data_IF_762090836870
#
_entry.id   IF_762090836870
#
_cell.length_a   1.000
_cell.length_b   1.000
_cell.length_c   1.000
_cell.angle_alpha   90.00
_cell.angle_beta   90.00
_cell.angle_gamma   90.00
#
_symmetry.space_group_name_H-M   'P 1'
#
loop_
_entity.id
_entity.type
_entity.pdbx_description
1 polymer ?
#
# COMPACT_ATOMS: atom_id res chain seq x y z
N UNK A 1 -11.11 -11.57 14.43
CA UNK A 1 -9.89 -11.55 13.31
C UNK A 1 -9.20 -10.56 14.03
N UNK A 2 -7.95 -10.48 14.41
CA UNK A 2 -7.17 -9.26 14.70
C UNK A 2 -6.79 -8.12 13.37
N UNK A 3 -6.37 -7.04 13.19
CA UNK A 3 -6.03 -5.98 12.49
C UNK A 3 -4.34 -5.92 13.11
N UNK A 4 -3.66 -5.61 12.02
CA UNK A 4 -2.39 -5.13 12.39
C UNK A 4 -1.71 -3.70 11.22
N UNK A 5 -1.56 -3.04 11.66
CA UNK A 5 -0.60 -2.17 10.95
C UNK A 5 0.21 -1.70 11.21
N UNK A 6 1.18 -1.73 9.95
CA UNK A 6 2.65 -1.69 9.72
C UNK A 6 3.52 -0.14 9.27
N UNK A 7 3.76 0.87 9.74
CA UNK A 7 4.12 1.84 9.51
C UNK A 7 5.31 1.59 8.51
N UNK A 8 5.25 3.10 7.34
CA UNK A 8 6.77 2.78 6.53
C UNK A 8 7.91 2.79 7.31
N UNK A 9 8.30 3.23 8.07
CA UNK A 9 9.50 3.19 8.97
C UNK A 9 10.15 1.40 9.36
N UNK A 10 8.72 0.63 10.09
CA UNK A 10 8.78 -0.52 10.16
C UNK A 10 8.94 -1.76 9.15
N UNK A 11 9.08 -1.21 7.88
CA UNK A 11 8.86 -2.15 7.11
C UNK A 11 10.14 -1.10 5.58
N UNK A 12 10.70 -0.32 6.05
CA UNK A 12 11.87 0.32 5.12
C UNK A 12 12.87 -0.64 4.77
N UNK A 13 12.84 -1.76 5.34
CA UNK A 13 14.10 -2.35 4.38
C UNK A 13 13.75 -4.32 4.98
N UNK A 14 14.58 -4.99 4.46
CA UNK A 14 14.34 -6.35 4.29
C UNK A 14 14.60 -6.65 6.08
N UNK A 15 14.81 -6.21 6.62
CA UNK A 15 15.23 -6.76 8.43
C UNK A 15 13.80 -6.33 9.07
N UNK A 16 12.82 -5.61 8.49
CA UNK A 16 11.79 -4.75 8.76
C UNK A 16 10.85 -5.63 8.47
N UNK A 17 10.79 -6.17 7.25
CA UNK A 17 10.07 -7.01 6.70
C UNK A 17 9.99 -9.11 7.23
N UNK A 18 11.25 -8.73 7.98
CA UNK A 18 11.19 -10.72 8.67
C UNK A 18 11.01 -9.85 9.74
N UNK A 19 11.08 -8.93 10.48
CA UNK A 19 10.31 -8.66 11.81
C UNK A 19 8.62 -8.63 11.55
N UNK A 20 8.63 -7.71 10.71
CA UNK A 20 6.82 -8.22 10.52
C UNK A 20 6.44 -9.52 10.32
N UNK A 21 7.19 -10.63 9.70
CA UNK A 21 6.89 -12.02 9.43
C UNK A 21 7.28 -12.43 11.04
N UNK A 22 8.05 -12.27 11.92
CA UNK A 22 8.02 -12.98 12.91
C UNK A 22 7.01 -12.40 14.31
N UNK A 23 6.38 -10.95 13.94
CA UNK A 23 5.65 -10.61 14.76
C UNK A 23 4.13 -11.41 14.62
N UNK A 24 3.79 -11.70 13.41
CA UNK A 24 2.69 -12.56 12.71
C UNK A 24 3.08 -14.26 13.30
N UNK A 25 4.16 -14.50 13.60
CA UNK A 25 4.52 -16.06 13.36
C UNK A 25 3.43 -17.18 14.33
N UNK A 26 2.71 -16.50 15.41
CA UNK A 26 1.38 -16.91 16.10
C UNK A 26 0.13 -16.73 15.62
N UNK A 27 0.15 -15.81 14.46
CA UNK A 27 -1.47 -15.39 14.35
C UNK A 27 -2.03 -16.05 13.01
N UNK A 28 -3.40 -16.91 13.60
CA UNK A 28 -3.74 -17.33 12.47
C UNK A 28 -5.42 -16.91 11.85
N UNK A 29 -5.49 -15.46 12.42
CA UNK A 29 -6.62 -15.13 11.53
C UNK A 29 -6.32 -13.21 11.92
N UNK A 30 -6.01 -13.33 10.63
CA UNK A 30 -5.26 -11.26 10.58
C UNK A 30 -5.38 -11.02 9.63
N UNK A 31 -5.61 -9.50 9.73
CA UNK A 31 -5.71 -8.27 8.45
C UNK A 31 -4.55 -7.84 8.62
N UNK A 32 -3.77 -7.38 7.55
CA UNK A 32 -2.50 -6.70 7.56
C UNK A 32 -2.67 -5.32 7.02
N UNK A 33 -2.44 -3.80 7.42
CA UNK A 33 -2.41 -3.06 6.82
C UNK A 33 -0.64 -2.94 6.65
N UNK A 34 -0.80 -2.15 5.27
CA UNK A 34 0.79 -1.90 5.19
C UNK A 34 1.01 -0.41 4.12
N UNK A 35 1.65 0.49 5.26
CA UNK A 35 2.17 2.06 4.15
C UNK A 35 2.92 1.40 3.39
N UNK A 36 3.43 2.35 2.57
CA UNK A 36 4.34 2.54 1.47
C UNK A 36 5.81 2.53 2.74
N UNK A 37 6.90 1.49 1.93
CA UNK A 37 7.88 1.59 1.86
C UNK A 37 8.99 2.71 2.37
N UNK A 38 9.29 3.00 4.08
CA UNK A 38 10.69 4.21 4.33
C UNK A 38 10.18 5.44 3.59
N UNK A 39 10.40 5.92 2.60
CA UNK A 39 10.49 7.52 2.42
C UNK A 39 9.47 7.50 0.63
N UNK A 40 9.52 6.17 0.34
CA UNK A 40 8.53 6.29 -0.96
C UNK A 40 7.44 6.59 -1.24
N UNK A 41 6.37 7.75 -0.50
CA UNK A 41 5.52 8.56 -0.71
C UNK A 41 6.35 9.70 -0.86
N UNK A 42 7.32 10.49 -0.41
CA UNK A 42 8.09 11.69 -0.62
C UNK A 42 9.03 11.00 -2.41
N UNK A 43 9.59 10.35 -2.17
CA UNK A 43 9.99 10.22 -4.05
C UNK A 43 8.96 10.19 -4.69
N UNK A 44 7.48 9.37 -4.86
CA UNK A 44 5.99 9.58 -5.56
C UNK A 44 6.06 10.84 -5.81
N UNK A 45 5.69 11.76 -4.44
CA UNK A 45 5.38 12.89 -4.70
C UNK A 45 6.33 13.74 -5.68
N UNK A 46 7.85 13.45 -6.18
CA UNK A 46 8.45 13.80 -6.57
C UNK A 46 8.59 13.53 -8.51
N UNK A 47 7.88 12.34 -8.60
CA UNK A 47 7.36 12.31 -9.66
C UNK A 47 6.28 12.77 -9.90
N UNK A 48 5.78 12.85 -9.13
CA UNK A 48 4.20 13.95 -9.53
C UNK A 48 4.94 15.12 -9.87
N UNK A 49 5.64 16.42 -9.07
CA UNK A 49 6.15 17.00 -9.58
C UNK A 49 6.72 17.43 -10.40
N UNK A 50 7.40 16.05 -11.18
CA UNK A 50 8.20 16.08 -12.07
C UNK A 50 6.96 16.09 -13.72
N UNK A 51 5.71 15.31 -13.30
CA UNK A 51 4.52 15.06 -14.32
C UNK A 51 4.12 16.84 -14.25
N UNK A 52 3.84 17.46 -13.17
CA UNK A 52 3.23 18.93 -13.12
C UNK A 52 4.13 19.98 -13.76
N UNK A 53 5.44 19.43 -13.94
CA UNK A 53 6.02 20.63 -14.41
C UNK A 53 6.46 20.36 -16.23
N UNK A 54 5.82 19.26 -16.62
CA UNK A 54 5.95 18.77 -17.71
C UNK A 54 7.39 18.06 -17.83
N UNK A 55 8.56 17.82 -17.14
CA UNK A 55 9.96 17.10 -16.36
C UNK A 55 9.79 15.53 -16.49
N UNK A 56 9.66 15.30 -17.84
CA UNK A 56 9.93 13.62 -17.79
C UNK A 56 11.01 13.20 -17.08
N UNK A 57 12.28 13.60 -16.88
CA UNK A 57 13.21 13.04 -17.05
C UNK A 57 13.52 12.89 -15.54
N UNK A 58 12.80 14.47 -14.58
CA UNK A 58 12.85 14.18 -13.24
C UNK A 58 12.32 13.30 -13.05
N UNK A 59 11.01 13.17 -13.33
CA UNK A 59 9.92 11.64 -12.85
C UNK A 59 10.64 10.53 -13.08
N UNK A 60 11.52 10.30 -14.19
CA UNK A 60 12.08 8.75 -14.23
C UNK A 60 13.00 8.34 -14.08
N UNK A 61 13.70 9.49 -13.05
CA UNK A 61 14.87 9.61 -12.40
C UNK A 61 14.34 9.29 -11.22
N UNK A 62 13.47 9.20 -10.68
CA UNK A 62 12.96 9.66 -9.57
C UNK A 62 12.12 7.98 -9.39
N UNK A 63 11.53 7.57 -10.68
CA UNK A 63 11.02 5.89 -10.51
C UNK A 63 12.28 4.79 -10.68
N UNK A 64 13.16 5.15 -11.37
CA UNK A 64 14.14 4.74 -11.64
C UNK A 64 14.74 4.37 -9.96
N UNK A 65 14.96 5.54 -9.24
CA UNK A 65 15.88 5.29 -8.17
C UNK A 65 14.62 4.48 -6.91
N UNK A 66 13.63 4.48 -6.94
CA UNK A 66 12.38 3.66 -6.63
C UNK A 66 12.34 2.17 -6.85
N UNK A 67 12.54 2.24 -8.11
CA UNK A 67 12.71 0.84 -8.66
C UNK A 67 14.15 -0.40 -8.16
N UNK A 68 15.01 0.34 -7.90
CA UNK A 68 16.32 0.52 -7.44
C UNK A 68 16.34 0.05 -6.13
N UNK A 69 16.09 1.16 -5.69
CA UNK A 69 15.30 0.86 -3.83
C UNK A 69 14.76 -0.21 -3.54
N UNK A 70 13.70 -0.48 -4.01
CA UNK A 70 12.54 -1.81 -3.84
C UNK A 70 13.90 -3.31 -4.90
N UNK A 71 14.28 -3.52 -5.25
CA UNK A 71 14.94 -4.81 -6.18
C UNK A 71 15.85 -4.74 -4.79
N UNK A 72 16.60 -3.87 -4.31
CA UNK A 72 17.45 -3.97 -3.21
C UNK A 72 17.26 -4.55 -2.02
N UNK A 73 15.96 -4.34 -1.49
CA UNK A 73 15.05 -5.24 -0.53
C UNK A 73 14.19 -6.67 -0.80
N UNK A 74 14.18 -6.98 -2.19
CA UNK A 74 13.79 -7.72 -2.98
C UNK A 74 14.94 -9.05 -2.54
N UNK A 75 15.98 -8.33 -2.99
CA UNK A 75 17.57 -8.96 -3.45
C UNK A 75 17.71 -9.39 -1.96
N UNK A 76 17.79 -8.63 -0.75
CA UNK A 76 17.93 -9.25 0.71
C UNK A 76 16.85 -9.78 1.44
N UNK A 77 15.45 -10.08 0.82
CA UNK A 77 14.50 -10.73 1.36
C UNK A 77 14.85 -12.11 0.92
N UNK A 78 15.42 -12.61 -0.55
CA UNK A 78 15.25 -13.73 -1.26
C UNK A 78 16.25 -14.71 -1.48
N UNK A 79 18.01 -13.15 -0.62
CA UNK A 79 19.13 -14.00 -0.64
C UNK A 79 19.30 -13.79 -1.99
N UNK A 80 19.34 -13.16 -2.89
CA UNK A 80 19.39 -13.50 -4.52
C UNK A 80 19.13 -12.89 -5.22
N UNK A 81 19.02 -12.81 -6.40
CA UNK A 81 18.05 -12.10 -7.57
C UNK A 81 16.73 -13.08 -7.45
N UNK A 82 16.10 -12.11 -7.41
CA UNK A 82 14.70 -12.30 -7.37
C UNK A 82 13.50 -11.74 -8.16
N UNK A 83 12.78 -12.21 -9.54
CA UNK A 83 12.19 -11.14 -10.02
C UNK A 83 10.80 -11.61 -9.20
N UNK A 84 9.78 -10.09 -9.11
CA UNK A 84 8.59 -10.20 -8.87
C UNK A 84 8.05 -9.67 -10.03
N UNK A 85 6.96 -10.59 -10.63
CA UNK A 85 6.73 -9.57 -12.26
C UNK A 85 5.13 -8.80 -11.49
N UNK A 86 4.74 -8.77 -10.57
CA UNK A 86 3.64 -7.96 -9.99
C UNK A 86 4.28 -6.48 -9.67
N UNK A 87 5.49 -6.40 -9.58
CA UNK A 87 6.28 -5.45 -9.26
C UNK A 87 6.79 -4.70 -9.86
N UNK A 88 7.28 -5.66 -11.16
CA UNK A 88 7.79 -5.06 -11.94
C UNK A 88 6.68 -4.34 -12.70
N UNK A 89 5.41 -5.13 -13.04
CA UNK A 89 4.14 -4.41 -13.34
C UNK A 89 3.98 -3.17 -13.03
N UNK A 90 3.89 -2.94 -11.48
CA UNK A 90 2.97 -1.83 -11.00
C UNK A 90 4.59 -0.83 -11.16
N UNK A 91 5.79 -0.51 -11.51
CA UNK A 91 6.67 0.23 -11.82
C UNK A 91 6.96 0.49 -13.88
N UNK A 92 6.09 -0.78 -14.80
CA UNK A 92 6.13 -0.26 -15.89
C UNK A 92 4.96 0.46 -15.88
N UNK A 93 3.92 0.44 -14.97
CA UNK A 93 2.51 1.23 -15.27
C UNK A 93 2.81 2.28 -14.27
N UNK A 94 3.35 2.64 -13.66
CA UNK A 94 3.64 4.26 -12.89
C UNK A 94 4.79 4.83 -13.95
N UNK A 95 5.90 4.68 -14.83
CA UNK A 95 6.66 4.95 -15.28
C UNK A 95 5.64 4.76 -17.09
N UNK A 96 4.96 4.67 -17.14
CA UNK A 96 3.82 4.75 -18.08
C UNK A 96 2.81 6.36 -17.91
N UNK A 97 2.05 6.05 -16.17
CA UNK A 97 1.83 7.16 -16.11
C UNK A 97 2.79 8.57 -15.91
N UNK A 98 3.99 8.92 -15.53
CA UNK A 98 5.03 9.69 -15.52
C UNK A 98 5.03 10.16 -16.98
N UNK A 99 5.13 9.38 -17.86
CA UNK A 99 5.95 9.57 -19.19
C UNK A 99 4.59 10.13 -20.47
N UNK A 100 3.55 9.64 -20.55
CA UNK A 100 2.49 9.55 -21.16
C UNK A 100 1.01 10.19 -20.96
N UNK A 101 1.66 10.44 -19.81
CA UNK A 101 0.04 11.63 -19.31
C UNK A 101 -0.04 12.85 -19.51
N UNK A 102 -0.80 13.45 -20.36
CA UNK A 102 -0.92 14.49 -20.55
C UNK A 102 -1.66 15.57 -19.14
N UNK A 103 -0.43 16.44 -18.63
CA UNK A 103 -0.82 16.86 -17.36
C UNK A 103 -1.96 18.02 -17.16
N UNK A 104 -2.93 18.26 -16.69
CA UNK A 104 -4.09 19.39 -16.44
C UNK A 104 -3.99 19.87 -14.94
N UNK A 105 -3.65 20.92 -14.64
CA UNK A 105 -4.36 21.43 -13.42
C UNK A 105 -5.23 21.58 -12.37
N UNK A 106 -6.39 20.85 -13.73
CA UNK A 106 -7.96 20.36 -13.04
C UNK A 106 -7.86 19.53 -12.50
N UNK A 107 -6.98 18.08 -13.08
CA UNK A 107 -6.83 16.69 -12.71
C UNK A 107 -5.52 16.61 -11.70
N UNK A 108 -4.96 17.65 -11.43
CA UNK A 108 -3.60 17.81 -9.95
C UNK A 108 -4.12 16.60 -8.98
N UNK A 109 -5.02 16.33 -8.54
CA UNK A 109 -5.30 15.80 -7.30
C UNK A 109 -5.28 14.45 -7.27
N UNK A 110 -6.39 13.83 -8.45
CA UNK A 110 -6.49 12.77 -9.54
C UNK A 110 -5.13 11.67 -9.68
N UNK A 111 -4.18 13.36 -10.22
CA UNK A 111 -2.50 12.09 -10.65
C UNK A 111 -2.00 12.24 -9.46
N UNK A 112 -2.09 12.55 -8.30
CA UNK A 112 -1.46 12.79 -6.86
C UNK A 112 -1.54 11.70 -6.12
N UNK A 113 -2.87 11.47 -6.55
CA UNK A 113 -3.46 9.98 -5.76
C UNK A 113 -3.13 8.76 -6.59
N UNK A 114 -3.21 9.05 -8.04
CA UNK A 114 -2.84 7.56 -8.87
C UNK A 114 -1.60 7.04 -8.49
N UNK A 115 -0.72 8.43 -8.59
CA UNK A 115 1.14 8.07 -8.45
C UNK A 115 1.03 7.88 -7.13
N UNK A 116 0.79 8.51 -6.14
CA UNK A 116 1.48 7.92 -5.23
C UNK A 116 0.89 6.45 -4.24
N UNK A 117 0.01 6.17 -4.80
CA UNK A 117 -0.78 5.05 -4.42
C UNK A 117 0.12 3.66 -4.61
N UNK A 118 0.96 3.78 -5.95
CA UNK A 118 2.13 2.85 -6.00
C UNK A 118 3.05 2.59 -4.95
N UNK A 119 3.57 3.42 -3.64
CA UNK A 119 4.15 3.13 -2.58
C UNK A 119 3.42 2.28 -1.90
N UNK A 120 2.37 1.98 -2.08
CA UNK A 120 1.09 0.88 -1.40
C UNK A 120 1.03 -0.37 -1.82
N UNK A 121 1.07 0.07 -2.86
CA UNK A 121 0.80 -1.31 -3.87
C UNK A 121 2.18 -2.13 -4.29
N UNK A 122 3.17 -1.15 -4.06
CA UNK A 122 4.45 -2.09 -4.00
C UNK A 122 4.72 -2.56 -3.10
N UNK A 123 4.76 -1.85 -1.81
CA UNK A 123 5.25 -2.37 -0.75
C UNK A 123 4.34 -3.91 -0.14
N UNK A 124 2.94 -3.79 -0.20
CA UNK A 124 2.01 -4.24 0.15
C UNK A 124 1.99 -5.67 -1.00
N UNK A 125 2.70 -5.88 -1.80
CA UNK A 125 2.87 -6.86 -2.86
C UNK A 125 4.13 -7.91 -2.60
N UNK A 126 5.35 -6.99 -2.23
CA UNK A 126 6.32 -7.23 -2.27
C UNK A 126 6.24 -8.18 -0.52
N UNK A 127 5.56 -8.07 0.67
CA UNK A 127 5.34 -8.47 1.78
C UNK A 127 4.28 -9.61 1.67
N UNK A 128 3.46 -9.67 0.91
CA UNK A 128 2.57 -10.71 0.78
C UNK A 128 3.40 -12.00 -0.17
N UNK A 129 4.16 -11.57 -1.46
CA UNK A 129 5.11 -12.85 -2.08
C UNK A 129 6.19 -13.18 -0.67
N UNK A 130 6.78 -12.44 0.03
CA UNK A 130 7.69 -12.50 0.68
C UNK A 130 7.02 -13.89 1.78
N UNK A 131 6.05 -13.12 2.43
CA UNK A 131 5.15 -13.74 3.37
C UNK A 131 4.75 -15.61 3.19
N UNK A 132 4.45 -15.53 1.78
CA UNK A 132 4.43 -16.52 1.29
C UNK A 132 5.23 -17.55 0.75
N UNK A 133 6.57 -16.99 0.32
CA UNK A 133 7.68 -17.19 0.61
C UNK A 133 8.56 -18.46 1.63
N UNK A 134 8.23 -16.92 2.65
CA UNK A 134 8.32 -17.75 3.73
C UNK A 134 7.38 -18.96 4.73
N UNK A 135 6.35 -19.35 4.00
CA UNK A 135 5.52 -20.43 4.47
C UNK A 135 3.95 -19.89 5.17
N UNK A 136 4.12 -18.43 4.94
CA UNK A 136 3.02 -17.95 6.05
C UNK A 136 2.33 -17.66 4.46
N UNK A 137 0.81 -18.45 4.82
CA UNK A 137 0.02 -18.04 2.95
C UNK A 137 -0.79 -17.27 3.51
N UNK A 138 -1.04 -16.56 2.71
CA UNK A 138 -2.03 -15.11 2.74
C UNK A 138 -2.52 -14.57 1.35
N UNK A 139 -3.20 -14.10 1.50
CA UNK A 139 -3.94 -13.38 0.23
C UNK A 139 -3.79 -11.68 0.26
N UNK A 140 -3.09 -11.07 -0.93
CA UNK A 140 -2.51 -9.89 -1.21
C UNK A 140 -4.49 -9.37 -1.49
N UNK A 141 -5.09 -8.23 -0.59
CA UNK A 141 -6.18 -7.31 -0.57
C UNK A 141 -5.85 -6.28 -1.57
N UNK A 142 -6.70 -5.92 -2.98
CA UNK A 142 -6.63 -4.55 -3.58
C UNK A 142 -7.90 -4.00 -2.65
N UNK A 143 -7.34 -3.11 -1.31
CA UNK A 143 -7.93 -1.70 -0.99
C UNK A 143 -8.81 -1.10 -1.91
N UNK A 144 -8.59 -0.74 -2.91
CA UNK A 144 -9.17 0.00 -3.61
C UNK A 144 -10.18 0.12 -4.26
N UNK A 145 -10.51 -1.94 -4.50
CA UNK A 145 -11.89 -2.40 -4.58
C UNK A 145 -12.57 -2.97 -3.41
N UNK A 146 -12.04 -2.40 -2.40
CA UNK A 146 -13.04 -2.85 -1.05
C UNK A 146 -13.06 -1.59 -0.37
N UNK A 147 -12.31 -0.78 -0.50
CA UNK A 147 -13.02 0.91 -0.17
C UNK A 147 -13.70 1.57 -1.16
N UNK A 148 -15.14 2.01 -0.77
CA UNK A 148 -15.69 3.02 -2.08
C UNK A 148 -15.38 4.00 -1.23
N UNK A 149 -14.52 5.05 -1.40
CA UNK A 149 -14.58 6.47 -1.07
C UNK A 149 -15.40 7.56 -1.52
N UNK A 150 -15.84 8.75 -1.11
CA UNK A 150 -16.02 10.22 -1.84
C UNK A 150 -15.46 9.81 -3.01
N UNK A 151 -16.00 10.62 -4.06
CA UNK A 151 -15.54 11.17 -5.04
C UNK A 151 -14.86 12.37 -5.17
N UNK A 152 -13.81 12.28 -4.23
CA UNK A 152 -12.23 13.68 -3.82
C UNK A 152 -11.38 13.17 -3.88
N UNK A 153 -10.22 13.79 -4.46
CA UNK A 153 -8.98 13.55 -3.99
C UNK A 153 -8.52 14.09 -3.09
N UNK A 154 -6.96 13.35 -2.80
CA UNK A 154 -6.14 13.40 -1.48
C UNK A 154 -6.79 13.42 0.18
N UNK A 155 -7.52 13.39 0.27
CA UNK A 155 -8.85 13.76 1.62
C UNK A 155 -10.12 12.79 1.42
N UNK A 156 -9.90 11.39 1.10
CA UNK A 156 -10.85 11.07 0.69
C UNK A 156 -11.69 10.53 2.13
N UNK A 157 -13.06 10.95 2.13
CA UNK A 157 -13.81 9.69 2.90
C UNK A 157 -14.14 8.78 2.36
N UNK A 158 -13.96 7.25 3.18
CA UNK A 158 -14.62 6.11 3.32
C UNK A 158 -15.73 5.69 3.05
N UNK A 159 -16.54 5.50 2.87
CA UNK A 159 -18.11 4.76 2.91
C UNK A 159 -17.99 3.77 3.39
N UNK A 160 -18.33 3.43 5.04
CA UNK A 160 -17.90 2.31 5.43
C UNK A 160 -19.18 1.27 5.06
N UNK A 161 -20.28 1.37 5.10
CA UNK A 161 -22.01 0.91 4.95
C UNK A 161 -21.82 0.15 3.21
N UNK A 162 -21.02 0.95 2.46
CA UNK A 162 -21.17 0.54 1.56
C UNK A 162 -19.97 -0.06 0.73
N UNK A 163 -18.25 -0.30 1.75
CA UNK A 163 -17.15 -0.72 1.53
C UNK A 163 -17.90 -1.99 2.64
N UNK A 164 -17.98 -2.42 3.21
CA UNK A 164 -18.66 -3.68 4.30
C UNK A 164 -18.85 -4.64 3.39
N UNK A 165 -19.56 -4.58 2.17
CA UNK A 165 -20.21 -5.90 1.44
C UNK A 165 -18.81 -6.21 0.69
N UNK A 166 -18.46 -5.43 0.61
CA UNK A 166 -17.25 -5.51 -0.70
C UNK A 166 -16.18 -5.93 0.17
N UNK A 167 -15.64 -5.58 1.27
CA UNK A 167 -14.01 -6.55 1.78
C UNK A 167 -15.14 -8.01 2.46
N UNK A 168 -15.78 -8.02 2.59
CA UNK A 168 -16.41 -9.23 3.30
C UNK A 168 -16.44 -10.14 2.90
N UNK A 169 -16.41 -9.59 1.13
CA UNK A 169 -17.01 -10.49 0.06
C UNK A 169 -15.74 -10.83 -0.62
N UNK A 170 -15.00 -9.76 -1.22
CA UNK A 170 -13.36 -10.35 -1.36
C UNK A 170 -12.85 -11.33 -0.07
N UNK A 171 -13.19 -10.97 1.19
CA UNK A 171 -12.11 -12.35 2.17
C UNK A 171 -13.18 -13.67 2.01
N UNK A 172 -14.43 -13.71 2.22
CA UNK A 172 -14.89 -14.81 1.93
C UNK A 172 -15.14 -15.78 0.66
N UNK A 173 -14.31 -15.13 -0.46
CA UNK A 173 -13.91 -15.83 -1.80
C UNK A 173 -12.47 -16.26 -1.10
N UNK A 174 -11.79 -16.30 -0.53
CA UNK A 174 -10.02 -16.55 0.33
C UNK A 174 -10.55 -18.07 0.71
N UNK A 175 -9.72 -18.82 0.77
CA UNK A 175 -9.40 -20.05 1.83
C UNK A 175 -8.21 -19.61 2.85
N UNK A 176 -7.61 -18.86 2.73
CA UNK A 176 -6.22 -17.75 3.75
C UNK A 176 -7.08 -17.37 4.55
N UNK A 177 -6.37 -16.97 5.78
CA UNK A 177 -7.14 -16.35 7.09
C UNK A 177 -6.25 -15.13 7.31
N UNK A 178 -4.86 -14.93 6.65
CA UNK A 178 -4.13 -13.92 6.67
C UNK A 178 -3.97 -13.11 5.34
N UNK A 179 -4.19 -11.75 5.83
CA UNK A 179 -5.06 -11.09 4.39
C UNK A 179 -3.61 -9.68 4.52
N UNK A 180 -3.28 -9.61 3.41
CA UNK A 180 -2.64 -7.99 3.64
C UNK A 180 -2.98 -7.26 2.35
N UNK A 181 -3.12 -6.22 3.02
CA UNK A 181 -3.83 -4.94 2.24
C UNK A 181 -2.93 -3.76 2.43
N UNK A 182 -3.52 -2.56 1.29
CA UNK A 182 -2.71 -1.37 1.30
C UNK A 182 -3.51 -0.29 2.32
N UNK A 183 -2.93 0.31 3.83
CA UNK A 183 -3.11 1.66 3.86
C UNK A 183 -3.18 2.65 2.95
N UNK A 184 -4.13 3.64 2.91
CA UNK A 184 -4.26 5.00 2.98
C UNK A 184 -4.76 5.21 1.32
N UNK A 185 -4.76 4.44 0.64
CA UNK A 185 -5.43 4.20 -0.40
C UNK A 185 -7.16 3.36 -0.10
N UNK A 186 -7.77 4.08 -1.59
CA UNK A 186 -9.41 3.36 -2.22
C UNK A 186 -9.72 3.76 -2.98
N UNK A 187 -10.71 4.11 -3.20
CA UNK A 187 -11.91 3.62 -4.93
C UNK A 187 -12.59 4.42 -4.79
N UNK A 188 -12.93 5.81 -5.96
CA UNK A 188 -13.59 6.67 -6.64
C UNK A 188 -15.06 5.31 -6.91
N UNK A 189 -16.16 5.61 -7.20
CA UNK A 189 -17.33 4.70 -7.83
C UNK A 189 -16.84 5.17 -9.32
N UNK A 190 -15.96 6.07 -9.55
CA UNK A 190 -15.69 5.88 -11.28
C UNK A 190 -14.47 4.89 -11.21
N UNK A 191 -14.57 4.29 -10.22
CA UNK A 191 -12.88 3.62 -10.93
C UNK A 191 -11.41 4.47 -10.41
N UNK A 192 -11.48 5.69 -10.21
CA UNK A 192 -10.36 6.28 -10.06
C UNK A 192 -9.97 5.90 -8.73
N UNK A 193 -8.34 5.82 -8.43
CA UNK A 193 -7.49 5.66 -7.07
C UNK A 193 -7.89 6.43 -6.36
N UNK A 194 -8.55 6.91 -4.98
CA UNK A 194 -8.19 7.91 -3.76
C UNK A 194 -6.68 7.96 -2.84
N UNK A 195 -6.58 8.84 -2.29
CA UNK A 195 -5.58 8.48 -1.13
C UNK A 195 -6.90 9.28 0.19
N UNK A 196 -6.64 8.64 1.23
CA UNK A 196 -7.68 8.87 2.35
C UNK A 196 -6.74 10.16 3.29
N UNK A 197 -6.01 11.00 3.04
CA UNK A 197 -5.47 12.08 3.75
C UNK A 197 -4.52 11.84 4.52
N UNK A 198 -3.84 11.97 5.85
CA UNK A 198 -3.13 12.25 6.79
C UNK A 198 -3.36 11.12 7.62
N UNK A 199 -2.48 10.30 7.93
CA UNK A 199 -2.74 9.28 8.68
C UNK A 199 -3.49 8.13 8.46
N UNK A 200 -3.63 8.35 7.06
CA UNK A 200 -4.42 7.49 6.08
C UNK A 200 -4.53 5.87 6.48
N UNK A 201 -3.30 5.74 6.50
CA UNK A 201 -2.74 4.03 6.95
C UNK A 201 -3.39 3.47 8.11
N UNK A 202 -3.37 4.51 8.87
CA UNK A 202 -4.12 4.31 10.46
C UNK A 202 -5.33 3.90 10.21
N UNK A 203 -6.10 5.07 9.90
CA UNK A 203 -7.68 5.46 9.47
C UNK A 203 -8.47 3.99 8.53
N UNK A 204 -7.40 3.39 7.35
CA UNK A 204 -7.61 1.95 6.44
C UNK A 204 -7.94 1.14 8.09
N UNK A 205 -6.74 1.13 8.63
CA UNK A 205 -6.67 -0.21 9.81
C UNK A 205 -7.72 0.09 10.75
N UNK A 206 -8.22 1.24 11.01
CA UNK A 206 -9.61 0.93 11.99
C UNK A 206 -10.73 1.50 11.17
N UNK A 207 -10.66 1.40 10.06
CA UNK A 207 -12.03 0.94 8.74
C UNK A 207 -12.05 -0.38 8.49
N UNK A 208 -10.80 -0.94 8.58
CA UNK A 208 -10.89 -3.11 8.50
C UNK A 208 -11.61 -3.50 9.43
N UNK A 209 -10.75 -2.82 11.25
CA UNK A 209 -11.43 -3.28 11.95
C UNK A 209 -12.83 -3.27 12.66
N UNK A 210 -13.38 -1.90 12.11
CA UNK A 210 -14.86 -1.53 12.29
C UNK A 210 -15.78 -2.83 11.30
N UNK A 211 -15.11 -2.88 10.09
CA UNK A 211 -15.85 -3.66 9.39
C UNK A 211 -16.12 -5.03 9.48
N UNK A 212 -14.58 -5.66 9.85
CA UNK A 212 -14.76 -6.96 10.34
C UNK A 212 -15.30 -7.48 11.81
N UNK A 213 -15.51 -6.27 12.64
CA UNK A 213 -15.18 -6.66 14.25
C UNK A 213 -14.29 -7.27 14.38
N UNK A 214 -13.36 -6.99 14.76
CA UNK A 214 -12.28 -7.19 15.08
C UNK A 214 -11.84 -6.80 16.33
N UNK A 215 -11.44 -8.51 16.84
CA UNK A 215 -11.04 -8.38 18.22
C UNK A 215 -10.41 -7.75 19.22
N UNK A 216 -8.94 -7.23 17.77
CA UNK A 216 -8.42 -5.96 18.30
C UNK A 216 -7.44 -5.39 16.91
N UNK A 217 -7.35 -4.34 16.78
CA UNK A 217 -5.96 -3.66 16.54
C UNK A 217 -4.94 -3.26 16.96
N UNK A 218 -3.87 -3.43 16.60
CA UNK A 218 -2.58 -3.10 17.00
C UNK A 218 -1.67 -2.16 16.10
N UNK A 219 -0.91 -1.34 16.32
CA UNK A 219 -0.60 -0.44 15.41
C UNK A 219 1.07 -0.38 15.86
N UNK A 220 2.13 -0.98 14.62
CA UNK A 220 3.35 -1.14 14.83
C UNK A 220 4.01 -0.04 13.95
N UNK A 221 4.52 0.71 14.86
CA UNK A 221 5.55 1.89 14.52
C UNK A 221 7.04 1.93 15.25
N UNK A 222 7.72 2.15 14.83
CA UNK A 222 9.19 2.55 15.33
C UNK A 222 9.72 3.39 16.33
N UNK A 223 8.38 3.57 16.90
CA UNK A 223 8.47 3.91 18.37
C UNK A 223 8.17 2.63 19.75
N UNK A 224 8.35 3.61 20.66
CA UNK A 224 8.09 2.62 21.95
C UNK A 224 6.88 2.45 22.05
N UNK A 225 5.88 3.59 21.95
CA UNK A 225 4.21 3.89 22.24
C UNK A 225 4.07 5.12 22.50
N UNK A 226 2.55 5.37 21.94
CA UNK A 226 2.04 6.57 22.73
C UNK A 226 2.88 7.37 23.97
N UNK A 227 3.48 8.32 23.79
CA UNK A 227 4.37 9.22 24.85
C UNK A 227 3.14 9.98 25.11
N UNK A 228 2.93 10.53 26.45
CA UNK A 228 1.94 11.30 26.75
C UNK A 228 2.97 13.05 27.35
#
# INVERSE_FOLDING_TARGET
>A
MKVYKFGGASVRNADGVRNLRKIIDDEQNLFIIVSAMGKTTNALEKVFEGLQKGDKQLSMEHVAALREYHAGIIDDLWRGHKQLERVDALFDELERVAVETVYKPSDAELWYDTIVAFGELVSTTIISEYLNYAGVSNRWIDMRRCFLTEQRHKDAGVDIEASAPLLKGALAECVENIFVGQGFIGGAPDGTTTTLGREGSDYSAAVVANILDAESMAVWKDVDGVLN
#
